data_IF_835260689313
#
_entry.id   IF_835260689313
#
_cell.length_a   1.000
_cell.length_b   1.000
_cell.length_c   1.000
_cell.angle_alpha   90.00
_cell.angle_beta   90.00
_cell.angle_gamma   90.00
#
_symmetry.space_group_name_H-M   'P 1'
#
loop_
_entity.id
_entity.type
_entity.pdbx_description
1 polymer ?
#
# COMPACT_ATOMS: atom_id res chain seq x y z
N UNK A 1 14.25 -4.01 9.02
CA UNK A 1 14.41 -5.51 9.60
C UNK A 1 15.53 -5.83 9.46
N UNK A 2 16.56 -6.69 10.30
CA UNK A 2 18.02 -7.30 10.35
C UNK A 2 17.63 -8.66 10.42
N UNK A 3 18.23 -9.84 8.90
CA UNK A 3 17.91 -10.69 8.45
C UNK A 3 19.28 -11.76 9.02
N UNK A 4 19.34 -12.76 10.00
CA UNK A 4 20.08 -13.20 9.89
C UNK A 4 19.87 -15.41 9.32
N UNK A 5 20.14 -15.39 7.96
CA UNK A 5 19.86 -16.18 7.02
C UNK A 5 20.53 -17.22 7.05
N UNK A 6 20.70 -18.71 7.04
CA UNK A 6 21.25 -19.65 7.01
C UNK A 6 22.56 -19.67 5.77
N UNK A 7 23.96 -19.82 5.67
CA UNK A 7 24.61 -19.66 4.88
C UNK A 7 25.06 -18.54 4.01
N UNK A 8 24.49 -17.72 4.68
CA UNK A 8 24.81 -15.63 5.04
C UNK A 8 26.42 -15.65 5.65
N UNK A 9 27.49 -14.63 5.43
CA UNK A 9 28.17 -14.14 6.19
C UNK A 9 27.74 -12.92 6.55
N UNK A 10 27.09 -12.18 6.22
CA UNK A 10 26.35 -11.10 6.71
C UNK A 10 25.33 -10.23 6.70
N UNK A 11 24.70 -10.38 8.19
CA UNK A 11 23.37 -9.67 8.11
C UNK A 11 22.85 -8.71 6.89
N UNK A 12 21.36 -8.92 6.50
CA UNK A 12 20.75 -8.53 5.23
C UNK A 12 19.76 -7.64 6.32
N UNK A 13 19.54 -6.43 5.58
CA UNK A 13 18.78 -5.24 5.83
C UNK A 13 17.49 -4.96 5.21
N UNK A 14 16.26 -5.13 5.31
CA UNK A 14 15.13 -5.08 4.63
C UNK A 14 13.86 -4.60 5.31
N UNK A 15 13.77 -3.18 4.61
CA UNK A 15 12.47 -2.51 4.87
C UNK A 15 10.85 -3.14 4.31
N UNK A 16 10.16 -3.14 5.12
CA UNK A 16 8.80 -3.16 4.98
C UNK A 16 7.72 -2.29 5.44
N UNK A 17 6.72 -2.19 4.86
CA UNK A 17 5.55 -1.09 5.56
C UNK A 17 4.79 -1.78 6.29
N UNK A 18 4.39 -1.64 7.04
CA UNK A 18 3.43 -1.75 8.20
C UNK A 18 1.76 -2.06 7.30
N UNK A 19 1.63 -3.13 7.76
CA UNK A 19 0.93 -3.39 6.58
C UNK A 19 -0.47 -4.35 7.97
N UNK A 20 -0.91 -3.45 8.85
CA UNK A 20 -1.89 -3.86 9.77
C UNK A 20 -3.06 -2.90 9.48
N UNK A 21 -4.02 -3.27 9.63
CA UNK A 21 -5.48 -2.57 9.74
C UNK A 21 -5.21 -1.93 10.86
N UNK A 22 -6.19 -0.94 11.35
CA UNK A 22 -6.60 0.10 12.16
C UNK A 22 -7.16 -0.72 13.76
N UNK A 23 -7.95 -1.85 13.34
CA UNK A 23 -8.13 -2.70 14.52
C UNK A 23 -6.70 -3.94 15.20
N UNK A 24 -6.40 -4.41 14.01
CA UNK A 24 -5.21 -5.18 14.28
C UNK A 24 -3.97 -3.93 15.33
N UNK A 25 -4.29 -3.04 14.48
CA UNK A 25 -2.99 -2.11 15.87
C UNK A 25 -3.37 -1.88 17.21
N UNK A 26 -5.07 -1.51 17.24
CA UNK A 26 -5.65 -1.54 18.07
C UNK A 26 -5.82 -2.37 19.60
N UNK A 27 -6.26 -3.28 18.77
CA UNK A 27 -5.91 -4.91 19.61
C UNK A 27 -5.22 -5.30 19.64
N UNK A 28 -3.95 -5.33 19.19
CA UNK A 28 -2.70 -6.01 19.44
C UNK A 28 -1.79 -5.16 19.78
N UNK A 29 -0.41 -5.55 21.07
CA UNK A 29 0.43 -4.79 20.47
C UNK A 29 1.34 -5.45 19.88
N UNK A 30 1.16 -5.76 18.32
CA UNK A 30 2.08 -6.77 17.23
C UNK A 30 1.93 -5.91 16.22
N UNK A 31 3.08 -5.72 15.03
CA UNK A 31 2.81 -5.06 14.06
C UNK A 31 2.90 -6.50 13.11
N UNK A 32 1.95 -5.69 11.53
CA UNK A 32 2.12 -7.05 10.81
C UNK A 32 2.74 -6.87 9.75
N UNK A 33 3.46 -6.89 9.04
CA UNK A 33 3.93 -6.98 7.60
C UNK A 33 3.09 -7.50 6.67
N UNK A 34 3.74 -7.94 5.09
CA UNK A 34 3.32 -8.25 4.33
C UNK A 34 4.77 -8.73 3.27
N UNK A 35 5.49 -9.91 3.36
CA UNK A 35 6.45 -9.74 2.69
C UNK A 35 5.74 -10.69 1.26
N UNK A 36 6.05 -9.98 0.08
CA UNK A 36 6.13 -10.69 -1.28
C UNK A 36 7.31 -11.88 -1.82
N UNK A 37 6.97 -13.30 -2.02
CA UNK A 37 7.85 -13.37 -2.68
C UNK A 37 8.26 -13.14 -4.10
N UNK A 38 9.53 -12.55 -4.19
CA UNK A 38 10.63 -12.18 -4.99
C UNK A 38 11.37 -13.78 -5.62
N UNK A 39 11.48 -14.27 -6.74
CA UNK A 39 12.37 -15.36 -6.83
C UNK A 39 13.60 -14.68 -7.28
N UNK A 40 14.27 -15.68 -6.36
CA UNK A 40 15.73 -15.10 -6.58
C UNK A 40 16.38 -14.27 -5.32
N UNK A 41 15.42 -13.82 -4.47
CA UNK A 41 15.12 -12.87 -3.56
C UNK A 41 15.61 -13.21 -2.15
N UNK A 42 17.06 -13.27 -1.55
CA UNK A 42 17.16 -14.72 -0.34
C UNK A 42 16.19 -13.83 0.81
N UNK A 43 15.53 -12.80 0.80
CA UNK A 43 15.29 -12.49 2.41
C UNK A 43 13.76 -12.78 1.71
N UNK A 44 12.90 -12.76 0.68
CA UNK A 44 11.57 -12.91 0.36
C UNK A 44 11.31 -14.48 0.38
N UNK A 45 12.45 -15.11 -0.06
CA UNK A 45 12.23 -16.33 -0.19
C UNK A 45 12.15 -17.21 0.89
N UNK A 46 13.14 -16.66 1.85
CA UNK A 46 13.44 -17.41 3.72
C UNK A 46 11.83 -17.21 4.11
N UNK A 47 11.65 -16.15 4.04
CA UNK A 47 10.21 -15.86 4.62
C UNK A 47 8.99 -16.77 4.29
N UNK A 48 8.72 -17.11 2.70
CA UNK A 48 8.09 -17.91 2.14
C UNK A 48 7.57 -18.94 1.72
N UNK A 49 9.48 -19.54 2.36
CA UNK A 49 9.63 -21.26 2.29
C UNK A 49 9.05 -22.26 3.28
N UNK A 50 8.52 -20.74 4.30
CA UNK A 50 8.42 -21.62 5.73
C UNK A 50 9.40 -22.06 6.43
N UNK A 51 10.83 -20.85 6.13
CA UNK A 51 11.90 -21.14 6.99
C UNK A 51 11.98 -20.70 8.38
N UNK A 52 11.22 -19.65 8.15
CA UNK A 52 10.82 -18.73 9.33
C UNK A 52 9.11 -19.00 10.13
N UNK A 53 9.89 -19.58 11.52
CA UNK A 53 8.55 -20.49 12.38
C UNK A 53 8.51 -18.94 13.81
N UNK A 54 7.27 -19.39 14.20
CA UNK A 54 6.64 -19.03 15.00
C UNK A 54 7.72 -19.03 16.05
N UNK A 55 7.70 -17.68 17.30
CA UNK A 55 8.96 -18.15 18.21
C UNK A 55 9.95 -17.28 18.00
N UNK A 56 10.31 -17.33 16.10
CA UNK A 56 11.66 -17.14 15.79
C UNK A 56 11.64 -14.96 15.93
N UNK A 57 13.05 -15.00 16.54
CA UNK A 57 13.83 -13.77 16.61
C UNK A 57 14.29 -12.97 15.76
N UNK A 58 13.57 -11.71 14.91
CA UNK A 58 13.85 -10.84 14.20
C UNK A 58 13.91 -9.45 14.84
N UNK A 59 15.16 -8.78 14.63
CA UNK A 59 15.65 -7.43 15.00
C UNK A 59 14.56 -6.72 13.67
N UNK A 60 14.12 -5.63 14.65
CA UNK A 60 13.30 -4.67 13.90
C UNK A 60 14.02 -3.22 14.87
N UNK A 61 13.75 -1.95 14.01
CA UNK A 61 13.91 -0.34 14.36
C UNK A 61 12.81 -0.22 14.33
N UNK A 62 12.69 0.59 15.63
CA UNK A 62 11.55 1.54 15.43
C UNK A 62 10.96 2.06 13.80
N UNK A 63 9.66 2.33 14.05
CA UNK A 63 8.95 2.97 12.35
C UNK A 63 9.52 3.78 12.50
N UNK A 64 9.70 3.88 10.92
CA UNK A 64 10.40 5.15 10.04
C UNK A 64 9.50 5.27 8.87
N UNK A 65 9.70 6.97 8.26
CA UNK A 65 8.81 7.14 6.87
C UNK A 65 8.31 8.15 7.00
N UNK A 66 8.07 8.50 5.98
CA UNK A 66 7.30 10.00 5.75
C UNK A 66 5.64 9.74 4.83
N UNK A 67 5.73 8.75 4.69
CA UNK A 67 4.37 7.82 3.88
C UNK A 67 3.68 7.29 4.63
N UNK A 68 2.45 8.69 5.21
CA UNK A 68 1.65 7.95 6.13
C UNK A 68 0.69 9.20 6.11
N UNK A 69 -0.58 8.79 6.88
CA UNK A 69 -1.85 9.56 6.78
C UNK A 69 -1.95 10.48 7.99
N UNK A 70 -1.84 11.86 7.74
CA UNK A 70 -1.95 12.89 8.59
C UNK A 70 -3.59 12.68 8.83
N UNK A 71 -3.88 12.68 10.45
CA UNK A 71 -5.44 12.29 10.70
C UNK A 71 -5.44 13.57 10.67
N UNK A 72 -6.90 14.23 10.67
CA UNK A 72 -7.43 15.82 10.57
C UNK A 72 -7.94 16.27 12.53
N UNK A 73 -7.72 15.45 13.06
CA UNK A 73 -7.97 15.80 14.51
C UNK A 73 -6.91 16.65 15.04
N UNK A 74 -6.37 17.16 14.16
CA UNK A 74 -5.85 18.56 14.55
C UNK A 74 -6.73 19.52 13.23
N UNK A 75 -7.53 20.49 13.73
CA UNK A 75 -8.40 21.55 13.27
C UNK A 75 -7.46 22.37 12.58
N UNK A 76 -6.10 22.57 12.53
CA UNK A 76 -5.42 23.73 11.70
C UNK A 76 -5.12 23.07 10.57
N UNK A 77 -4.74 21.98 9.66
CA UNK A 77 -4.79 20.92 8.71
C UNK A 77 -5.98 21.22 7.84
N UNK A 78 -5.06 21.47 6.26
CA UNK A 78 -6.44 21.33 5.30
C UNK A 78 -6.80 19.98 5.10
N UNK A 79 -8.09 19.86 5.14
CA UNK A 79 -9.35 18.36 5.21
C UNK A 79 -8.92 18.34 4.26
N UNK A 80 -9.12 17.21 3.65
CA UNK A 80 -9.29 16.69 2.66
C UNK A 80 -10.71 15.32 2.82
N UNK A 81 -12.13 15.60 2.04
CA UNK A 81 -13.30 14.73 2.12
C UNK A 81 -12.87 13.49 1.37
N UNK A 82 -11.89 13.70 0.45
CA UNK A 82 -11.61 12.19 -0.57
C UNK A 82 -10.30 11.69 -0.50
N UNK A 83 -10.03 10.54 -0.44
CA UNK A 83 -8.61 10.20 -0.12
C UNK A 83 -8.62 9.40 -1.52
N UNK A 84 -7.74 9.29 -2.65
CA UNK A 84 -7.26 8.36 -3.77
C UNK A 84 -5.72 7.50 -3.27
N UNK A 85 -6.14 6.14 -3.58
CA UNK A 85 -5.04 5.35 -3.07
C UNK A 85 -4.91 4.19 -4.50
N UNK A 86 -3.34 4.50 -4.95
CA UNK A 86 -3.19 3.88 -6.11
C UNK A 86 -1.78 2.72 -5.76
N UNK A 87 -2.39 1.78 -5.64
CA UNK A 87 -1.81 0.35 -5.71
C UNK A 87 -1.06 -0.30 -6.99
N UNK A 88 0.45 -0.65 -6.64
CA UNK A 88 0.63 -1.65 -7.51
C UNK A 88 1.15 -2.90 -6.56
N UNK A 89 0.08 -4.26 -7.07
CA UNK A 89 0.86 -5.24 -6.58
C UNK A 89 1.06 -5.33 -4.71
N UNK A 90 1.69 -5.50 -4.21
CA UNK A 90 2.57 -5.69 -2.94
C UNK A 90 2.21 -4.04 -2.32
N UNK A 91 2.62 -2.73 -3.32
CA UNK A 91 2.34 -1.73 -3.04
C UNK A 91 1.41 -1.22 -1.76
N UNK A 92 0.13 -1.96 -1.91
CA UNK A 92 -1.16 -1.82 -0.71
C UNK A 92 -0.65 -1.65 0.48
N UNK A 93 0.21 -2.23 0.66
CA UNK A 93 0.77 -3.08 2.49
C UNK A 93 0.85 -1.71 3.04
N UNK A 94 1.38 -0.04 3.05
CA UNK A 94 1.09 1.07 3.54
C UNK A 94 -0.06 1.87 3.51
N UNK A 95 -1.18 1.40 2.46
CA UNK A 95 -2.17 2.11 2.34
C UNK A 95 -3.38 1.23 2.41
N UNK A 96 -3.22 -0.07 3.49
CA UNK A 96 -4.07 -0.32 4.27
C UNK A 96 -5.04 0.60 5.31
N UNK A 97 -3.91 0.48 6.28
CA UNK A 97 -4.17 1.23 7.21
C UNK A 97 -4.28 3.16 6.92
N UNK A 98 -3.41 3.70 5.77
CA UNK A 98 -4.19 4.81 5.48
C UNK A 98 -5.84 4.74 5.11
N UNK A 99 -6.16 3.66 4.58
CA UNK A 99 -7.77 3.78 3.82
C UNK A 99 -8.39 3.43 5.45
N UNK A 100 -7.99 2.91 5.97
CA UNK A 100 -9.13 2.12 7.71
C UNK A 100 -9.06 3.64 8.00
N UNK A 101 -8.03 4.70 8.23
CA UNK A 101 -8.06 5.53 8.84
C UNK A 101 -8.73 6.12 8.51
N UNK A 102 -8.42 6.69 7.29
CA UNK A 102 -9.36 7.98 6.48
C UNK A 102 -11.17 7.14 6.19
N UNK A 103 -11.51 6.12 6.25
CA UNK A 103 -13.13 5.78 6.49
C UNK A 103 -13.43 5.81 7.72
N UNK A 104 -12.46 5.41 8.44
CA UNK A 104 -12.67 5.86 10.50
C UNK A 104 -12.82 7.32 10.65
N UNK A 105 -12.51 7.88 10.10
CA UNK A 105 -12.83 9.81 10.37
C UNK A 105 -13.98 10.53 8.94
N UNK A 106 -14.46 8.98 8.96
CA UNK A 106 -15.99 9.69 7.53
C UNK A 106 -15.46 10.42 6.38
N UNK A 107 -14.38 10.20 5.69
CA UNK A 107 -13.57 10.24 4.57
C UNK A 107 -13.98 9.28 3.39
N UNK A 108 -14.14 9.95 2.24
CA UNK A 108 -14.22 9.16 0.88
C UNK A 108 -13.14 8.28 0.42
N UNK A 109 -13.02 7.07 0.51
CA UNK A 109 -11.78 6.70 0.16
C UNK A 109 -11.84 5.74 -1.77
N UNK A 110 -11.38 5.95 -2.40
CA UNK A 110 -11.12 5.62 -3.83
C UNK A 110 -9.65 4.97 -3.70
N UNK A 111 -9.60 3.27 -3.76
CA UNK A 111 -8.70 2.42 -4.32
C UNK A 111 -8.60 2.15 -5.56
N UNK A 112 -7.65 2.24 -6.48
CA UNK A 112 -7.21 2.05 -8.15
C UNK A 112 -6.06 0.84 -7.69
N UNK A 113 -6.57 -0.52 -7.61
CA UNK A 113 -5.70 -1.44 -7.18
C UNK A 113 -5.35 -2.37 -8.55
N UNK A 114 -3.64 -1.98 -8.89
CA UNK A 114 -3.77 -2.81 -10.06
C UNK A 114 -2.51 -4.15 -9.81
N UNK A 115 -3.44 -5.27 -10.20
CA UNK A 115 -2.42 -6.44 -9.82
C UNK A 115 -2.05 -7.66 -11.62
N UNK A 116 -1.28 -8.50 -11.44
CA UNK A 116 -1.18 -8.81 -12.37
C UNK A 116 -2.28 -10.06 -12.64
N UNK A 117 -2.56 -11.02 -11.72
CA UNK A 117 -4.13 -11.85 -11.74
C UNK A 117 -4.74 -12.01 -10.18
N UNK A 118 -5.71 -12.54 -10.18
CA UNK A 118 -6.74 -12.49 -9.20
C UNK A 118 -5.85 -13.21 -7.76
N UNK A 119 -5.33 -13.87 -7.86
CA UNK A 119 -4.69 -15.08 -7.37
C UNK A 119 -3.47 -14.71 -6.59
N UNK A 120 -2.61 -13.51 -7.54
CA UNK A 120 -1.69 -13.06 -6.78
C UNK A 120 -2.03 -11.63 -6.26
N UNK A 121 -3.33 -11.17 -6.05
CA UNK A 121 -3.72 -10.00 -5.39
C UNK A 121 -3.80 -10.29 -3.97
N UNK A 122 -2.85 -9.39 -3.31
CA UNK A 122 -3.16 -9.43 -1.78
C UNK A 122 -4.43 -8.96 -1.09
N UNK A 123 -4.73 -8.95 -0.06
CA UNK A 123 -5.92 -8.40 0.86
C UNK A 123 -7.01 -8.93 0.45
N UNK A 124 -7.53 -9.96 -0.30
CA UNK A 124 -8.48 -10.09 -0.80
C UNK A 124 -9.49 -9.92 0.22
N UNK A 125 -9.92 -10.90 1.38
CA UNK A 125 -10.38 -11.21 2.35
C UNK A 125 -10.86 -9.58 3.07
N UNK A 126 -9.65 -8.53 3.10
CA UNK A 126 -10.01 -7.19 4.14
C UNK A 126 -10.52 -6.19 3.24
N UNK A 127 -10.43 -6.54 1.71
CA UNK A 127 -10.82 -5.43 0.63
C UNK A 127 -12.58 -6.28 0.71
N UNK A 128 -13.25 -7.04 0.61
CA UNK A 128 -14.39 -7.41 0.98
C UNK A 128 -15.37 -7.20 2.11
N UNK A 129 -14.37 -7.37 3.17
CA UNK A 129 -14.76 -6.67 4.75
C UNK A 129 -15.10 -5.19 4.18
N UNK A 130 -13.99 -4.40 3.84
CA UNK A 130 -14.31 -2.91 3.68
C UNK A 130 -15.43 -2.21 2.84
N UNK A 131 -15.56 -3.41 1.71
CA UNK A 131 -16.63 -3.23 0.52
C UNK A 131 -18.14 -2.85 1.41
N UNK A 132 -18.16 -4.33 2.31
CA UNK A 132 -19.28 -4.27 3.38
C UNK A 132 -19.45 -3.49 4.36
N UNK A 133 -18.33 -2.87 4.96
CA UNK A 133 -18.55 -2.64 6.08
C UNK A 133 -18.46 -0.79 6.35
N UNK A 134 -18.12 -0.49 4.63
CA UNK A 134 -18.03 0.85 4.32
C UNK A 134 -18.66 1.26 2.79
N UNK A 135 -20.20 0.44 2.45
CA UNK A 135 -20.54 0.71 0.86
C UNK A 135 -20.29 2.03 0.26
N UNK A 136 -21.31 2.97 1.51
CA UNK A 136 -21.63 4.92 0.99
C UNK A 136 -19.94 5.14 0.35
N UNK A 137 -18.63 5.20 1.04
CA UNK A 137 -17.50 5.33 0.86
C UNK A 137 -16.61 4.89 0.78
N UNK A 138 -16.53 3.24 0.37
CA UNK A 138 -15.02 3.02 0.40
C UNK A 138 -15.58 2.10 -1.67
N UNK A 139 -14.91 2.90 -2.33
CA UNK A 139 -14.97 2.45 -3.91
C UNK A 139 -13.41 2.08 -4.38
N UNK A 140 -13.70 0.62 -4.69
CA UNK A 140 -12.51 -0.06 -5.09
C UNK A 140 -12.54 -0.07 -6.72
N UNK A 141 -11.76 0.21 -7.43
CA UNK A 141 -11.57 -0.08 -9.16
C UNK A 141 -10.01 -0.98 -9.51
N UNK A 142 -10.50 -1.96 -9.55
CA UNK A 142 -9.65 -2.74 -9.82
C UNK A 142 -9.02 -3.00 -11.18
N UNK A 143 -7.64 -3.32 -11.62
CA UNK A 143 -6.75 -3.48 -13.12
C UNK A 143 -6.29 -4.77 -12.33
N UNK A 144 -6.91 -5.87 -13.56
CA UNK A 144 -6.02 -7.17 -13.27
C UNK A 144 -5.37 -7.45 -14.77
N UNK A 145 -3.96 -7.32 -15.05
CA UNK A 145 -3.84 -7.26 -16.66
C UNK A 145 -3.97 -8.62 -16.97
N UNK A 146 -4.09 -9.85 -16.71
CA UNK A 146 -3.91 -11.15 -17.36
C UNK A 146 -5.46 -11.08 -17.47
N UNK A 147 -6.54 -10.51 -17.18
CA UNK A 147 -7.81 -10.60 -17.38
C UNK A 147 -8.05 -9.76 -18.24
N UNK A 148 -7.29 -9.24 -19.40
CA UNK A 148 -6.98 -8.00 -20.29
C UNK A 148 -7.48 -6.49 -19.40
N UNK A 149 -7.66 -6.61 -18.82
CA UNK A 149 -8.11 -5.34 -17.52
C UNK A 149 -6.87 -4.68 -16.91
N UNK A 150 -5.84 -3.93 -17.84
CA UNK A 150 -4.70 -3.17 -17.14
C UNK A 150 -4.74 -1.99 -17.10
N UNK A 151 -4.21 -1.03 -16.66
CA UNK A 151 -4.55 0.23 -16.10
C UNK A 151 -3.91 0.73 -17.27
N UNK A 152 -4.49 1.23 -18.28
CA UNK A 152 -4.13 2.37 -19.69
C UNK A 152 -4.33 3.30 -19.32
N UNK A 153 -3.88 4.55 -20.23
CA UNK A 153 -4.57 5.86 -20.61
C UNK A 153 -5.63 6.22 -20.59
N UNK A 154 -6.83 4.97 -21.65
CA UNK A 154 -8.41 5.27 -21.96
C UNK A 154 -9.09 4.59 -20.99
N UNK A 155 -8.44 4.13 -19.76
CA UNK A 155 -9.60 3.76 -18.67
C UNK A 155 -8.78 4.41 -16.93
N UNK A 156 -8.32 5.37 -17.23
CA UNK A 156 -7.42 6.19 -16.41
C UNK A 156 -8.52 6.47 -15.30
N UNK A 157 -8.68 6.72 -14.24
CA UNK A 157 -9.84 7.16 -13.33
C UNK A 157 -9.64 8.77 -13.57
N UNK A 158 -10.65 9.38 -14.03
CA UNK A 158 -11.15 10.96 -14.01
C UNK A 158 -11.47 11.28 -12.05
N UNK A 159 -10.35 12.07 -11.64
CA UNK A 159 -10.21 12.68 -10.42
C UNK A 159 -11.62 13.73 -10.27
N UNK A 160 -12.69 13.66 -9.79
CA UNK A 160 -13.62 14.58 -9.82
C UNK A 160 -12.87 16.05 -8.80
N UNK A 161 -12.59 16.06 -7.82
CA UNK A 161 -12.91 16.73 -6.59
C UNK A 161 -11.29 17.27 -6.54
N UNK A 162 -10.24 17.49 -7.59
CA UNK A 162 -8.51 17.82 -7.16
C UNK A 162 -8.64 18.49 -6.32
N UNK A 163 -9.23 19.32 -5.86
CA UNK A 163 -8.56 20.26 -5.19
C UNK A 163 -9.17 19.85 -3.51
N UNK A 164 -9.92 19.31 -3.14
CA UNK A 164 -10.14 17.88 -2.18
C UNK A 164 -9.90 17.36 -2.11
N UNK A 165 -8.83 16.22 -2.55
CA UNK A 165 -8.29 15.35 -2.58
C UNK A 165 -7.03 15.13 -2.36
N UNK A 166 -6.66 14.00 -1.14
CA UNK A 166 -5.21 13.27 -1.17
C UNK A 166 -5.26 12.51 -1.72
N UNK A 167 -3.68 12.32 -2.24
CA UNK A 167 -3.50 11.33 -3.11
C UNK A 167 -2.58 10.31 -2.58
N UNK A 168 -2.03 9.37 -2.64
CA UNK A 168 -1.19 8.02 -2.47
C UNK A 168 -0.98 7.33 -3.36
N UNK A 169 0.02 7.19 -3.80
CA UNK A 169 0.97 5.47 -4.92
C UNK A 169 1.85 5.32 -4.34
N UNK A 170 1.94 4.34 -4.48
CA UNK A 170 2.58 3.32 -4.38
C UNK A 170 2.78 2.07 -4.89
N UNK A 171 3.61 1.63 -5.69
CA UNK A 171 3.81 0.08 -6.68
C UNK A 171 5.28 0.14 -7.64
N UNK A 172 5.28 -0.83 -8.37
CA UNK A 172 6.36 -0.74 -9.59
C UNK A 172 6.36 0.63 -10.08
N UNK A 173 8.20 0.98 -9.97
CA UNK A 173 8.25 1.92 -10.51
C UNK A 173 7.67 2.59 -11.95
N UNK A 174 7.98 1.77 -13.05
CA UNK A 174 7.36 2.03 -14.17
C UNK A 174 5.40 2.38 -13.70
N UNK A 175 4.76 1.51 -12.90
CA UNK A 175 3.51 1.59 -12.31
C UNK A 175 3.26 3.53 -11.97
N UNK A 176 4.32 3.71 -11.35
CA UNK A 176 3.83 5.25 -10.38
C UNK A 176 4.74 5.98 -11.55
N UNK A 177 5.69 6.05 -11.84
CA UNK A 177 5.99 7.14 -13.22
C UNK A 177 4.36 7.17 -14.19
N UNK A 178 4.03 6.27 -15.07
CA UNK A 178 2.60 6.51 -15.47
C UNK A 178 1.56 6.87 -14.65
N UNK A 179 1.13 6.51 -13.54
CA UNK A 179 0.04 7.26 -12.78
C UNK A 179 0.35 8.53 -12.63
N UNK A 180 1.32 8.49 -11.87
CA UNK A 180 2.17 10.08 -11.75
C UNK A 180 1.69 11.55 -13.12
N UNK A 181 2.07 10.81 -14.13
CA UNK A 181 1.75 11.42 -15.13
C UNK A 181 0.59 11.63 -15.63
N UNK A 182 -0.30 10.92 -15.25
CA UNK A 182 -1.95 10.96 -15.92
C UNK A 182 -2.25 11.80 -14.92
N UNK A 183 -2.11 11.74 -13.34
CA UNK A 183 -2.61 12.27 -11.87
C UNK A 183 -2.00 13.84 -12.88
N UNK A 184 -0.89 14.62 -13.12
CA UNK A 184 -0.56 15.40 -13.39
C UNK A 184 -1.10 15.98 -14.79
N UNK A 185 -1.39 14.97 -15.91
CA UNK A 185 -2.24 15.14 -16.89
C UNK A 185 -3.19 15.66 -16.53
N UNK A 186 -4.15 15.69 -15.23
CA UNK A 186 -5.71 16.17 -14.90
C UNK A 186 -4.97 17.52 -13.49
N UNK A 187 -4.08 18.10 -13.89
CA UNK A 187 -3.75 18.42 -12.66
C UNK A 187 -3.67 18.60 -11.09
N UNK A 188 -3.36 17.35 -11.20
CA UNK A 188 -3.31 16.79 -9.85
C UNK A 188 -1.62 16.52 -9.06
N UNK A 189 -1.27 17.34 -8.91
CA UNK A 189 0.34 17.89 -8.49
C UNK A 189 0.93 17.27 -7.02
N UNK A 190 -0.12 17.35 -6.06
CA UNK A 190 -0.13 17.11 -4.61
C UNK A 190 -0.18 15.07 -4.71
N UNK A 191 1.07 14.39 -5.07
CA UNK A 191 0.72 13.07 -4.87
C UNK A 191 2.06 12.90 -3.87
N UNK A 192 1.54 12.04 -2.74
CA UNK A 192 2.20 11.57 -2.00
C UNK A 192 2.88 10.08 -2.73
N UNK A 193 3.94 9.95 -2.15
CA UNK A 193 4.84 8.99 -3.51
C UNK A 193 5.70 7.82 -1.91
N UNK A 194 5.92 6.74 -2.15
CA UNK A 194 7.20 6.07 -1.54
C UNK A 194 7.55 4.86 -2.24
N UNK A 195 8.89 4.41 -2.24
CA UNK A 195 9.55 3.37 -3.32
C UNK A 195 9.89 2.60 -2.52
N UNK A 196 9.65 1.16 -3.10
CA UNK A 196 10.48 -0.02 -2.46
C UNK A 196 11.58 -0.73 -3.46
N UNK A 197 12.65 -0.13 -2.70
CA UNK A 197 14.09 -0.11 -3.02
C UNK A 197 14.73 1.32 -3.57
N UNK A 198 15.62 1.72 -4.16
CA UNK A 198 16.86 2.50 -4.75
C UNK A 198 15.48 3.63 -5.64
N UNK A 199 15.76 4.51 -4.93
CA UNK A 199 15.13 5.73 -5.25
C UNK A 199 15.64 6.27 -7.00
N UNK A 200 16.72 5.79 -7.31
CA UNK A 200 17.78 6.26 -8.63
C UNK A 200 15.95 5.97 -10.04
N UNK A 201 15.29 6.91 -10.33
CA UNK A 201 14.45 6.41 -11.82
C UNK A 201 14.44 8.18 -12.10
#
# INVERSE_FOLDING_TARGET
MRWNLPGQDFELSREYSISNDVQDLKNSNCFRISVRLIPGGLVSEYVNSGNLKIDDVVRVTSPIGKFFYEDSGNVTKKTFDTVNLFAGGIGITPLVSICETALENGKKVNLFYSNRSKESRAFDKWLVELKEKYSNSFNLQDFISKDGNKLTAENFPIIQDKENSDNYLLGPVEYMKFVKERLNSQGIENIKIEYFGPTDV
#
